data_IF_304889788851
#
_entry.id   IF_304889788851
#
_cell.length_a   1.000
_cell.length_b   1.000
_cell.length_c   1.000
_cell.angle_alpha   90.00
_cell.angle_beta   90.00
_cell.angle_gamma   90.00
#
_symmetry.space_group_name_H-M   'P 1'
#
loop_
_entity.id
_entity.type
_entity.pdbx_description
1 polymer ?
#
# COMPACT_ATOMS: atom_id res chain seq x y z
N UNK A 1 -1.75 26.55 -11.80
CA UNK A 1 -2.75 26.04 -10.40
C UNK A 1 -2.16 24.78 -9.82
N UNK A 2 -1.73 25.34 -8.28
CA UNK A 2 -1.17 24.05 -7.61
C UNK A 2 -2.67 23.27 -7.25
N UNK A 3 -2.73 22.25 -7.57
CA UNK A 3 -3.50 21.17 -7.21
C UNK A 3 -3.59 21.48 -5.48
N UNK A 4 -4.88 21.62 -5.06
CA UNK A 4 -4.75 22.00 -3.45
C UNK A 4 -5.86 20.71 -3.29
N UNK A 5 -4.91 19.58 -2.90
CA UNK A 5 -5.69 18.66 -2.57
C UNK A 5 -5.88 19.03 -0.92
N UNK A 6 -7.05 18.67 -0.49
CA UNK A 6 -7.36 19.02 1.15
C UNK A 6 -6.67 17.71 1.90
N UNK A 7 -6.48 18.26 3.42
CA UNK A 7 -5.62 18.05 3.70
C UNK A 7 -4.22 17.30 3.67
N UNK A 8 -3.22 18.07 2.04
CA UNK A 8 -2.11 17.12 2.00
C UNK A 8 -1.74 18.95 1.69
N UNK A 9 -0.54 18.52 2.09
CA UNK A 9 1.13 19.15 1.68
C UNK A 9 1.50 18.93 0.14
N UNK A 10 1.76 20.03 -0.94
CA UNK A 10 2.49 19.20 -2.06
C UNK A 10 4.45 19.50 -1.40
N UNK A 11 4.95 18.76 -1.79
CA UNK A 11 6.12 19.09 -1.16
C UNK A 11 7.61 19.49 -2.35
N UNK A 12 7.21 18.94 -3.89
CA UNK A 12 8.06 18.66 -4.62
C UNK A 12 7.60 17.83 -5.81
N UNK A 13 7.64 18.47 -6.88
CA UNK A 13 7.37 17.35 -8.13
C UNK A 13 8.96 16.83 -8.74
N UNK A 14 9.15 15.65 -9.18
CA UNK A 14 10.31 15.22 -9.55
C UNK A 14 10.12 14.00 -10.43
N UNK A 15 10.65 14.28 -11.73
CA UNK A 15 10.42 13.14 -12.93
C UNK A 15 8.98 12.62 -13.43
N UNK A 16 7.84 13.64 -13.31
CA UNK A 16 6.64 13.56 -13.21
C UNK A 16 5.86 12.80 -11.91
N UNK A 17 6.93 12.53 -11.11
CA UNK A 17 6.21 12.03 -9.67
C UNK A 17 5.87 13.23 -8.92
N UNK A 18 4.73 13.54 -8.00
CA UNK A 18 4.83 14.38 -6.99
C UNK A 18 4.35 13.72 -5.81
N UNK A 19 4.99 14.60 -4.88
CA UNK A 19 5.44 14.51 -3.21
C UNK A 19 4.23 14.85 -3.12
N UNK A 20 3.25 14.28 -1.78
CA UNK A 20 2.77 15.25 -1.10
C UNK A 20 2.60 14.67 0.56
N UNK A 21 2.61 15.34 1.57
CA UNK A 21 2.60 14.79 3.07
C UNK A 21 1.04 14.91 3.40
N UNK A 22 0.50 14.19 4.16
CA UNK A 22 -0.86 14.57 5.09
C UNK A 22 -0.45 14.95 6.29
N UNK A 23 -1.00 16.15 6.68
CA UNK A 23 -0.64 17.03 7.43
C UNK A 23 -1.40 16.87 9.02
N UNK A 24 -2.15 14.92 9.15
CA UNK A 24 -2.36 15.12 10.48
C UNK A 24 -1.55 13.80 10.61
N UNK A 25 -0.47 13.32 10.51
CA UNK A 25 0.63 12.08 10.57
C UNK A 25 1.76 12.31 9.67
N UNK A 26 1.64 13.26 8.63
CA UNK A 26 3.29 13.56 8.37
C UNK A 26 3.58 11.98 7.16
N UNK A 27 2.01 11.25 6.86
CA UNK A 27 2.66 10.03 6.17
C UNK A 27 3.29 10.88 4.63
N UNK A 28 4.47 10.00 3.98
CA UNK A 28 4.38 10.71 2.18
C UNK A 28 4.05 10.19 1.45
N UNK A 29 3.20 10.79 0.70
CA UNK A 29 2.05 9.75 -0.67
C UNK A 29 3.36 10.68 -1.78
N UNK A 30 3.68 9.63 -2.47
CA UNK A 30 4.17 10.26 -3.89
C UNK A 30 2.72 9.54 -5.16
N UNK A 31 2.46 10.56 -6.05
CA UNK A 31 1.42 10.18 -6.80
C UNK A 31 2.05 10.43 -8.49
N UNK A 32 2.36 9.22 -8.87
CA UNK A 32 2.96 9.48 -10.66
C UNK A 32 1.93 9.22 -11.58
N UNK A 33 1.10 10.07 -12.49
CA UNK A 33 0.37 9.57 -12.95
C UNK A 33 1.16 9.14 -14.86
N UNK A 34 0.31 7.68 -15.33
CA UNK A 34 0.15 7.60 -16.47
C UNK A 34 -0.78 6.90 -17.03
N UNK A 35 -1.29 7.32 -18.21
CA UNK A 35 -2.51 7.24 -18.95
C UNK A 35 -1.84 5.95 -20.31
N UNK A 36 -0.97 5.31 -20.20
CA UNK A 36 -0.82 4.92 -20.92
C UNK A 36 -1.12 3.15 -21.07
N UNK A 37 -1.61 3.01 -19.95
CA UNK A 37 -2.83 1.90 -19.91
C UNK A 37 -3.77 2.07 -18.72
N UNK A 38 -5.02 1.30 -18.80
CA UNK A 38 -6.21 1.46 -17.82
C UNK A 38 -6.19 0.69 -17.02
N UNK A 39 -4.63 0.88 -16.04
CA UNK A 39 -4.22 0.12 -14.61
C UNK A 39 -4.02 1.15 -13.73
N UNK A 40 -4.10 0.75 -12.38
CA UNK A 40 -3.21 1.23 -11.29
C UNK A 40 -2.99 0.41 -10.47
N UNK A 41 -1.70 0.83 -9.66
CA UNK A 41 -1.00 0.37 -8.63
C UNK A 41 -0.50 1.05 -7.58
N UNK A 42 -1.49 0.77 -6.55
CA UNK A 42 -1.39 1.10 -5.32
C UNK A 42 -0.34 0.05 -4.47
N UNK A 43 0.85 1.02 -3.75
CA UNK A 43 1.55 0.53 -2.71
C UNK A 43 1.49 1.03 -1.83
N UNK A 44 1.16 0.19 -0.55
CA UNK A 44 2.35 0.77 0.88
C UNK A 44 3.22 0.44 1.28
N UNK A 45 4.49 1.38 1.86
CA UNK A 45 5.71 0.85 2.27
C UNK A 45 5.85 1.42 3.71
N UNK A 46 6.23 0.00 4.65
CA UNK A 46 6.30 0.32 5.67
C UNK A 46 8.27 0.36 6.13
N UNK A 47 8.81 0.99 6.58
CA UNK A 47 10.50 1.30 6.77
C UNK A 47 10.67 0.49 8.04
N UNK A 48 10.28 -0.50 8.11
CA UNK A 48 10.52 -1.69 8.92
C UNK A 48 10.80 -3.29 7.74
N UNK A 49 11.61 -4.02 8.56
CA UNK A 49 12.18 -5.35 7.96
C UNK A 49 13.05 -6.43 8.85
N UNK A 50 13.56 -7.06 8.50
CA UNK A 50 14.38 -8.26 9.52
C UNK A 50 15.18 -7.20 10.42
N UNK A 51 16.28 -6.24 9.81
CA UNK A 51 17.49 -5.71 10.70
C UNK A 51 16.36 -4.88 11.99
N UNK A 52 14.89 -4.78 12.20
CA UNK A 52 14.52 -4.08 13.11
C UNK A 52 13.96 -5.65 14.16
N UNK A 53 14.35 -6.37 13.57
CA UNK A 53 14.12 -7.59 15.18
C UNK A 53 15.01 -7.34 16.02
N UNK A 54 14.22 -8.04 17.04
CA UNK A 54 14.96 -8.38 18.35
C UNK A 54 15.93 -10.15 18.28
N UNK A 55 17.13 -10.13 19.04
CA UNK A 55 17.09 -11.47 18.94
C UNK A 55 16.57 -12.47 19.32
N UNK A 56 16.67 -13.25 19.10
CA UNK A 56 15.10 -14.41 19.21
C UNK A 56 14.03 -14.39 18.72
N UNK A 57 13.86 -13.26 17.54
CA UNK A 57 12.51 -12.85 16.96
C UNK A 57 12.42 -12.97 15.52
N UNK A 58 13.49 -13.24 15.08
CA UNK A 58 14.29 -13.47 14.01
C UNK A 58 12.64 -14.10 12.91
N UNK A 59 12.63 -13.11 11.87
CA UNK A 59 11.21 -13.97 10.82
C UNK A 59 10.03 -13.14 11.57
N UNK A 60 9.79 -12.40 12.19
CA UNK A 60 8.68 -12.09 13.42
C UNK A 60 8.02 -10.28 11.91
N UNK A 61 8.87 -9.87 11.24
CA UNK A 61 8.30 -8.80 10.06
C UNK A 61 8.00 -9.79 9.12
N UNK A 62 8.53 -10.69 8.70
CA UNK A 62 7.69 -11.63 7.20
C UNK A 62 6.73 -12.61 8.25
N UNK A 63 6.78 -12.73 9.22
CA UNK A 63 5.16 -13.75 9.78
C UNK A 63 4.20 -12.63 9.99
N UNK A 64 4.41 -11.41 10.33
CA UNK A 64 3.58 -10.34 10.25
C UNK A 64 3.06 -10.29 8.94
N UNK A 65 3.76 -9.93 8.07
CA UNK A 65 3.60 -9.95 6.79
C UNK A 65 2.32 -10.74 5.91
N UNK A 66 2.80 -11.93 6.43
CA UNK A 66 1.54 -13.54 6.02
C UNK A 66 0.65 -12.72 6.91
N UNK A 67 0.65 -12.63 8.15
CA UNK A 67 -0.67 -12.29 8.98
C UNK A 67 -1.78 -11.18 8.22
N UNK A 68 -1.26 -9.97 7.76
CA UNK A 68 -1.60 -8.94 7.35
C UNK A 68 -2.92 -9.46 6.00
N UNK A 69 -2.62 -10.64 5.62
CA UNK A 69 -3.88 -11.04 4.64
C UNK A 69 -5.05 -11.89 5.19
N UNK A 70 -4.45 -12.09 6.61
CA UNK A 70 -5.29 -13.39 7.05
C UNK A 70 -7.31 -12.06 7.54
N UNK A 71 -6.39 -11.44 7.57
CA UNK A 71 -7.83 -10.38 7.90
C UNK A 71 -8.23 -9.54 8.78
N UNK A 72 -9.34 -9.12 9.89
CA UNK A 72 -9.26 -8.27 10.13
C UNK A 72 -10.75 -8.58 11.07
N UNK A 73 -11.28 -8.09 11.89
CA UNK A 73 -12.96 -8.35 12.30
C UNK A 73 -14.26 -8.27 11.07
N UNK A 74 -13.54 -6.80 10.83
CA UNK A 74 -14.13 -6.77 9.61
C UNK A 74 -14.35 -7.20 8.13
N UNK A 75 -13.02 -7.37 7.92
CA UNK A 75 -12.67 -7.90 6.47
C UNK A 75 -12.05 -9.50 6.74
N UNK A 76 -12.81 -10.47 6.85
CA UNK A 76 -12.31 -11.85 6.63
C UNK A 76 -13.14 -12.80 5.86
N UNK A 77 -12.40 -13.89 6.26
CA UNK A 77 -13.09 -15.20 5.05
C UNK A 77 -14.67 -15.04 5.89
N UNK A 78 -14.82 -15.20 7.34
CA UNK A 78 -16.07 -15.76 7.56
C UNK A 78 -17.22 -14.99 7.08
N UNK A 79 -16.81 -13.74 7.37
CA UNK A 79 -17.80 -12.43 6.45
C UNK A 79 -18.08 -12.72 5.06
N UNK A 80 -17.03 -13.22 4.43
CA UNK A 80 -17.15 -13.42 2.80
C UNK A 80 -16.49 -12.28 2.22
N UNK A 81 -15.44 -11.46 2.90
CA UNK A 81 -14.95 -10.23 2.60
C UNK A 81 -13.59 -10.15 2.57
N UNK A 82 -12.91 -11.55 2.87
CA UNK A 82 -11.29 -11.08 2.54
C UNK A 82 -11.06 -10.64 1.92
N UNK A 83 -9.76 -9.59 2.41
CA UNK A 83 -9.38 -9.04 1.33
C UNK A 83 -8.53 -9.45 -0.21
N UNK A 84 -8.67 -10.78 0.22
CA UNK A 84 -8.17 -11.74 -1.36
C UNK A 84 -9.38 -11.52 -2.11
N UNK A 85 -10.73 -12.15 -1.54
CA UNK A 85 -11.67 -11.98 -2.93
C UNK A 85 -12.12 -10.66 -3.09
N UNK A 86 -12.58 -9.60 -1.87
CA UNK A 86 -12.76 -8.11 -2.57
C UNK A 86 -11.51 -8.08 -3.79
N UNK A 87 -10.24 -8.33 -3.96
CA UNK A 87 -9.62 -7.86 -4.85
C UNK A 87 -9.87 -8.31 -6.05
N UNK A 88 -9.74 -9.94 -5.68
CA UNK A 88 -9.69 -11.07 -7.12
C UNK A 88 -11.21 -10.62 -8.02
N UNK A 89 -12.36 -10.42 -6.92
CA UNK A 89 -13.03 -9.94 -7.93
C UNK A 89 -13.26 -9.14 -8.68
N UNK A 90 -12.20 -8.07 -8.69
CA UNK A 90 -11.77 -7.12 -9.71
C UNK A 90 -10.90 -7.32 -10.54
N UNK A 91 -10.30 -8.19 -10.55
CA UNK A 91 -9.22 -8.81 -11.23
C UNK A 91 -7.92 -8.20 -10.84
N UNK A 92 -7.75 -7.81 -9.38
CA UNK A 92 -6.69 -7.54 -9.13
C UNK A 92 -5.69 -8.14 -8.70
N UNK A 93 -4.06 -7.92 -9.16
CA UNK A 93 -2.98 -8.65 -8.20
C UNK A 93 -2.27 -7.85 -7.17
N UNK A 94 -2.53 -9.05 -6.36
CA UNK A 94 -2.32 -8.24 -5.27
C UNK A 94 -0.77 -9.04 -4.49
N UNK A 95 -0.01 -8.73 -3.73
CA UNK A 95 1.25 -8.98 -3.82
C UNK A 95 2.38 -8.62 -2.31
N UNK A 96 3.07 -8.84 -1.39
CA UNK A 96 3.96 -8.40 -0.34
C UNK A 96 5.16 -8.95 -0.59
N UNK A 97 5.61 -8.19 -0.28
CA UNK A 97 7.75 -8.81 0.30
C UNK A 97 7.88 -7.76 1.47
N UNK A 98 8.82 -7.92 2.10
CA UNK A 98 9.52 -8.16 3.27
C UNK A 98 11.03 -8.44 2.96
N UNK A 99 12.14 -7.65 3.18
CA UNK A 99 13.23 -6.75 3.00
C UNK A 99 14.05 -6.66 4.67
N UNK A 100 15.14 -6.37 4.81
CA UNK A 100 15.82 -5.77 5.93
C UNK A 100 15.11 -4.45 6.67
N UNK A 101 15.10 -3.77 5.64
CA UNK A 101 14.42 -2.30 6.33
C UNK A 101 13.36 -1.88 5.61
N UNK A 102 12.67 -2.75 5.31
CA UNK A 102 11.32 -2.46 4.17
C UNK A 102 10.32 -3.38 4.50
N UNK A 103 9.40 -3.05 4.32
CA UNK A 103 7.83 -4.11 3.94
C UNK A 103 7.03 -3.61 3.36
N UNK A 104 6.78 -4.20 1.35
CA UNK A 104 6.13 -3.55 0.89
C UNK A 104 4.63 -4.29 0.66
N UNK A 105 3.72 -3.53 0.66
CA UNK A 105 1.94 -4.34 0.35
C UNK A 105 1.44 -3.88 -1.27
N UNK A 106 1.43 -4.47 -1.99
CA UNK A 106 0.90 -3.56 -3.06
C UNK A 106 -0.01 -4.55 -4.04
N UNK A 107 -1.04 -3.73 -4.53
CA UNK A 107 -1.69 -4.32 -5.60
C UNK A 107 -2.00 -3.31 -6.93
N UNK A 108 -2.11 -4.44 -7.92
CA UNK A 108 -2.43 -3.46 -9.21
C UNK A 108 -3.94 -3.95 -9.59
N UNK A 109 -4.48 -3.55 -10.44
CA UNK A 109 -5.93 -3.26 -10.42
C UNK A 109 -6.48 -2.34 -11.67
N UNK A 110 -7.42 -3.00 -12.53
CA UNK A 110 -8.11 -1.81 -12.90
C UNK A 110 -8.80 -0.69 -12.55
N UNK A 111 -8.17 0.99 -13.58
CA UNK A 111 -8.47 2.00 -12.55
C UNK A 111 -10.05 1.99 -12.49
N UNK A 112 -11.12 1.67 -13.07
CA UNK A 112 -12.29 1.79 -12.67
C UNK A 112 -12.61 1.58 -11.29
N UNK A 113 -11.63 0.38 -10.63
CA UNK A 113 -11.90 -0.17 -9.31
C UNK A 113 -11.24 0.21 -8.40
N UNK A 114 -9.94 1.40 -8.54
CA UNK A 114 -9.36 2.28 -7.58
C UNK A 114 -9.72 2.98 -6.25
N UNK A 115 -11.18 3.00 -6.23
CA UNK A 115 -12.17 3.54 -5.36
C UNK A 115 -12.36 2.54 -3.94
N UNK A 116 -12.48 1.25 -4.19
CA UNK A 116 -12.56 -0.37 -3.65
C UNK A 116 -11.76 -0.61 -2.39
#
# INVERSE_FOLDING_TARGET
MRDKIKHFEHIRESGGVKEYKLKANDLTVLLMEDHSAPVATFMVTYHVGSRNEAVGHTGATHLLEHLMFKGSEKYNKDNGNSIWKVLQDVGAQINATTWFDRTNYFELLPKEHLDR
#
